data_IF_220651057359
#
_entry.id   IF_220651057359
#
_cell.length_a   1.000
_cell.length_b   1.000
_cell.length_c   1.000
_cell.angle_alpha   90.00
_cell.angle_beta   90.00
_cell.angle_gamma   90.00
#
_symmetry.space_group_name_H-M   'P 1'
#
loop_
_entity.id
_entity.type
_entity.pdbx_description
1 polymer ?
#
# COMPACT_ATOMS: atom_id res chain seq x y z
N UNK A 1 24.15 -17.27 -21.28
CA UNK A 1 25.44 -16.85 -20.23
C UNK A 1 24.57 -15.47 -19.68
N UNK A 2 22.98 -15.22 -19.48
CA UNK A 2 22.30 -14.17 -18.81
C UNK A 2 21.55 -13.81 -17.89
N UNK A 3 21.38 -15.07 -17.03
CA UNK A 3 20.76 -15.39 -16.11
C UNK A 3 21.50 -14.83 -14.86
N UNK A 4 22.08 -14.20 -15.02
CA UNK A 4 23.08 -14.00 -13.64
C UNK A 4 23.38 -12.89 -13.16
N UNK A 5 22.64 -11.52 -13.70
CA UNK A 5 22.25 -10.30 -13.63
C UNK A 5 21.53 -10.29 -13.12
N UNK A 6 21.29 -9.93 -11.86
CA UNK A 6 20.27 -9.22 -10.60
C UNK A 6 19.81 -7.94 -11.32
N UNK A 7 19.93 -7.58 -12.65
CA UNK A 7 20.36 -6.51 -13.21
C UNK A 7 18.50 -5.93 -13.81
N UNK A 8 17.90 -7.47 -14.36
CA UNK A 8 16.56 -7.23 -14.58
C UNK A 8 15.74 -7.24 -12.92
N UNK A 9 15.70 -6.18 -12.86
CA UNK A 9 14.76 -5.49 -11.72
C UNK A 9 13.14 -6.33 -12.38
N UNK A 10 12.91 -7.46 -11.57
CA UNK A 10 11.41 -7.69 -12.34
C UNK A 10 10.06 -6.60 -12.04
N UNK A 11 9.49 -6.46 -12.67
CA UNK A 11 8.92 -5.14 -12.81
C UNK A 11 7.81 -4.69 -11.75
N UNK A 12 7.95 -5.40 -10.81
CA UNK A 12 7.41 -5.08 -9.32
C UNK A 12 7.98 -4.97 -8.44
N UNK A 13 9.56 -5.11 -8.57
CA UNK A 13 10.45 -4.63 -7.45
C UNK A 13 10.60 -2.94 -7.75
N UNK A 14 10.05 -2.52 -8.81
CA UNK A 14 10.77 -1.13 -9.63
C UNK A 14 9.73 -0.05 -8.21
N UNK A 15 8.57 -0.66 -7.25
CA UNK A 15 8.32 0.27 -6.26
C UNK A 15 8.68 0.12 -5.10
N UNK A 16 9.78 -0.64 -4.60
CA UNK A 16 10.06 -1.30 -3.19
C UNK A 16 10.74 -0.26 -2.93
N UNK A 17 11.70 -0.03 -3.86
CA UNK A 17 13.02 1.78 -3.54
C UNK A 17 11.86 2.57 -2.74
N UNK A 18 11.10 2.90 -3.92
CA UNK A 18 10.21 4.18 -3.48
C UNK A 18 9.67 3.60 -1.85
N UNK A 19 8.98 2.76 -1.44
CA UNK A 19 8.39 1.95 -0.17
C UNK A 19 9.51 2.36 0.56
N UNK A 20 10.70 1.61 0.59
CA UNK A 20 11.69 1.56 1.73
C UNK A 20 11.89 3.16 1.61
N UNK A 21 11.89 4.18 1.25
CA UNK A 21 12.31 5.58 1.33
C UNK A 21 11.05 5.94 2.51
N UNK A 22 9.93 5.72 1.99
CA UNK A 22 8.41 5.92 3.10
C UNK A 22 8.88 5.81 4.03
N UNK A 23 8.87 4.38 4.70
CA UNK A 23 9.31 3.46 5.85
C UNK A 23 10.46 4.26 6.32
N UNK A 24 11.35 4.48 6.01
CA UNK A 24 12.76 5.26 6.12
C UNK A 24 12.44 6.58 6.84
N UNK A 25 11.53 7.48 5.95
CA UNK A 25 11.03 8.79 6.42
C UNK A 25 10.24 8.88 7.55
N UNK A 26 9.32 7.68 7.45
CA UNK A 26 8.13 7.72 8.75
C UNK A 26 8.56 7.91 10.02
N UNK A 27 9.52 8.37 10.63
CA UNK A 27 10.13 8.37 12.10
C UNK A 27 9.41 10.08 12.05
N UNK A 28 9.81 10.56 10.47
CA UNK A 28 9.86 12.61 10.52
C UNK A 28 8.33 12.60 10.45
N UNK A 29 7.61 11.97 9.01
CA UNK A 29 6.42 12.27 8.40
C UNK A 29 5.29 12.28 9.33
N UNK A 30 5.46 10.96 10.45
CA UNK A 30 4.36 10.57 11.03
C UNK A 30 3.90 11.58 12.54
N UNK A 31 5.16 12.08 13.33
CA UNK A 31 5.49 12.96 14.30
C UNK A 31 5.03 14.06 13.47
N UNK A 32 5.07 15.00 12.29
CA UNK A 32 4.99 15.88 11.52
C UNK A 32 3.11 16.59 11.28
N UNK A 33 2.73 14.94 10.70
CA UNK A 33 1.43 14.93 10.21
C UNK A 33 0.46 15.20 12.05
N UNK A 34 1.01 14.44 12.95
CA UNK A 34 0.51 14.71 14.29
C UNK A 34 0.18 15.71 15.05
N UNK A 35 1.50 16.53 14.51
CA UNK A 35 1.96 17.94 15.50
C UNK A 35 0.73 19.20 14.65
N UNK A 36 0.93 18.99 13.42
CA UNK A 36 0.37 20.05 12.21
C UNK A 36 0.09 19.25 11.21
N UNK A 37 -0.97 18.92 11.01
CA UNK A 37 -1.52 17.72 9.76
C UNK A 37 -1.63 18.61 8.27
N UNK A 38 -1.53 20.48 8.50
CA UNK A 38 -2.14 20.74 7.81
C UNK A 38 -0.90 21.22 7.27
N UNK A 39 0.29 21.83 7.69
CA UNK A 39 1.74 21.90 7.06
C UNK A 39 1.85 20.99 6.55
N UNK A 40 1.56 19.42 7.06
CA UNK A 40 2.48 18.42 6.24
C UNK A 40 2.47 18.17 4.96
N UNK A 41 0.39 18.41 5.05
CA UNK A 41 -0.02 18.55 3.65
C UNK A 41 0.53 19.25 3.17
N UNK A 42 0.42 20.53 3.17
CA UNK A 42 0.41 21.83 2.24
C UNK A 42 2.40 21.91 2.20
N UNK A 43 2.90 21.38 2.68
CA UNK A 43 4.92 21.02 2.41
C UNK A 43 4.37 19.81 1.74
N UNK A 44 3.60 18.76 1.61
CA UNK A 44 3.15 17.55 0.47
C UNK A 44 2.75 17.86 -0.59
N UNK A 45 2.14 18.70 -0.80
CA UNK A 45 1.59 19.36 -1.96
C UNK A 45 2.43 20.17 -2.93
N UNK A 46 3.04 20.52 -2.08
CA UNK A 46 4.19 21.98 -2.17
C UNK A 46 5.12 20.86 -3.29
N UNK A 47 5.52 19.68 -2.61
CA UNK A 47 7.08 19.17 -3.34
C UNK A 47 6.28 18.11 -4.33
N UNK A 48 5.21 17.56 -4.12
CA UNK A 48 4.37 17.09 -5.42
C UNK A 48 4.55 17.76 -6.88
N UNK A 49 3.73 18.86 -6.40
CA UNK A 49 4.06 20.22 -7.46
C UNK A 49 4.87 20.54 -8.03
N UNK A 50 6.38 20.48 -7.35
CA UNK A 50 7.81 21.00 -7.66
C UNK A 50 8.34 19.32 -8.02
N UNK A 51 7.76 18.07 -7.94
CA UNK A 51 8.22 16.51 -7.87
C UNK A 51 9.04 16.65 -9.29
N UNK A 52 8.50 16.83 -10.85
CA UNK A 52 8.95 16.67 -11.90
C UNK A 52 10.58 17.54 -11.63
N UNK A 53 10.46 18.25 -11.15
CA UNK A 53 12.02 19.28 -11.56
C UNK A 53 12.78 18.46 -10.88
N UNK A 54 12.62 18.41 -9.44
CA UNK A 54 13.63 17.23 -8.89
C UNK A 54 13.35 15.62 -9.33
N UNK A 55 12.95 14.86 -9.73
CA UNK A 55 12.80 13.71 -10.17
C UNK A 55 14.41 13.77 -11.12
N UNK A 56 14.91 14.14 -11.30
CA UNK A 56 16.48 13.78 -12.17
C UNK A 56 17.46 13.86 -10.70
N UNK A 57 16.88 14.71 -10.21
CA UNK A 57 18.38 14.83 -8.78
C UNK A 57 18.48 12.92 -8.02
N UNK A 58 17.21 12.20 -8.19
CA UNK A 58 17.53 10.92 -7.40
C UNK A 58 18.69 9.95 -7.98
N UNK A 59 19.55 9.95 -7.14
CA UNK A 59 20.46 8.73 -7.15
C UNK A 59 19.72 7.47 -8.02
N UNK A 60 19.84 7.21 -9.66
CA UNK A 60 19.73 5.97 -10.19
C UNK A 60 20.55 5.27 -10.78
N UNK A 61 20.74 3.62 -10.21
CA UNK A 61 21.38 2.87 -10.96
C UNK A 61 21.08 2.29 -12.38
N UNK A 62 20.11 2.54 -12.43
CA UNK A 62 19.73 2.28 -14.03
C UNK A 62 19.51 3.34 -14.95
N UNK A 63 20.08 3.39 -16.28
CA UNK A 63 20.04 4.70 -17.39
C UNK A 63 18.60 5.49 -17.61
N UNK A 64 17.67 4.41 -17.14
CA UNK A 64 16.14 4.63 -17.15
C UNK A 64 15.48 5.69 -16.26
N UNK A 65 16.70 5.73 -15.05
CA UNK A 65 15.86 6.37 -13.84
C UNK A 65 14.75 5.56 -12.86
N UNK A 66 14.51 6.17 -11.95
CA UNK A 66 12.96 5.86 -11.15
C UNK A 66 12.12 5.44 -12.14
N UNK A 67 11.32 4.32 -12.01
CA UNK A 67 9.69 4.30 -12.69
C UNK A 67 8.76 5.00 -11.96
N UNK A 68 9.00 5.35 -10.49
CA UNK A 68 7.95 6.01 -9.78
C UNK A 68 9.13 6.75 -9.04
N UNK A 69 8.26 8.38 -9.10
CA UNK A 69 9.31 9.11 -8.62
C UNK A 69 8.40 9.69 -6.97
N UNK A 70 9.50 9.03 -6.29
CA UNK A 70 9.06 9.03 -4.42
C UNK A 70 8.67 10.57 -4.05
N UNK A 71 9.26 11.86 -4.81
CA UNK A 71 8.52 13.21 -4.49
C UNK A 71 7.11 13.35 -5.19
N UNK A 72 6.92 12.50 -6.08
CA UNK A 72 5.55 12.75 -6.24
C UNK A 72 4.55 11.39 -5.48
N UNK A 73 4.65 10.52 -5.47
CA UNK A 73 3.81 9.45 -4.58
C UNK A 73 4.28 9.41 -3.37
N UNK A 74 4.73 10.48 -2.52
CA UNK A 74 4.66 10.60 -1.09
C UNK A 74 3.07 11.47 -0.53
N UNK A 75 2.56 12.10 -1.64
CA UNK A 75 1.42 12.74 -1.70
C UNK A 75 0.10 11.54 -1.41
N UNK A 76 0.56 10.44 -1.39
CA UNK A 76 -0.70 9.48 -1.42
C UNK A 76 -0.30 8.85 0.08
N UNK A 77 1.19 8.87 0.52
CA UNK A 77 1.58 8.09 1.52
C UNK A 77 1.23 9.68 2.85
N UNK A 78 1.44 10.45 2.45
CA UNK A 78 1.14 11.76 3.63
C UNK A 78 -0.63 11.49 3.77
N UNK A 79 -1.21 11.42 2.92
CA UNK A 79 -2.49 11.76 3.09
C UNK A 79 -3.22 10.05 3.69
N UNK A 80 -2.26 9.18 3.34
CA UNK A 80 -2.89 7.98 4.12
C UNK A 80 -2.47 8.13 5.62
N UNK A 81 -1.59 8.16 5.88
CA UNK A 81 -0.88 9.20 7.24
C UNK A 81 -1.60 10.14 8.27
N UNK A 82 -2.15 10.48 7.12
CA UNK A 82 -3.37 11.82 7.79
C UNK A 82 -4.53 11.22 8.06
N UNK A 83 -5.06 10.36 7.39
CA UNK A 83 -6.29 9.69 7.45
C UNK A 83 -6.50 8.39 8.59
N UNK A 84 -4.91 8.01 8.70
CA UNK A 84 -4.78 7.02 10.09
C UNK A 84 -4.73 7.67 11.25
N UNK A 85 -4.20 8.57 11.40
CA UNK A 85 -4.08 9.86 12.25
C UNK A 85 -5.09 10.42 13.15
N UNK A 86 -5.71 11.09 11.61
CA UNK A 86 -7.13 11.76 11.94
C UNK A 86 -8.33 10.92 11.20
N UNK A 87 -8.85 9.79 12.04
CA UNK A 87 -9.94 9.41 11.09
C UNK A 87 -11.41 10.13 11.24
N UNK A 88 -11.63 10.29 10.20
CA UNK A 88 -13.26 10.86 10.36
C UNK A 88 -14.41 10.22 11.97
N UNK A 89 -14.69 11.05 13.06
CA UNK A 89 -15.11 10.79 14.00
C UNK A 89 -16.45 9.69 13.62
N UNK A 90 -17.19 9.25 14.32
CA UNK A 90 -18.13 8.47 14.03
C UNK A 90 -19.74 9.62 14.81
N UNK A 91 -20.41 9.81 13.96
CA UNK A 91 -22.17 10.06 14.17
C UNK A 91 -22.60 10.69 15.18
N UNK A 92 -21.55 10.75 16.28
CA UNK A 92 -22.19 12.10 17.45
C UNK A 92 -22.18 13.61 17.36
N UNK A 93 -23.66 13.80 16.85
CA UNK A 93 -23.99 14.95 16.42
C UNK A 93 -23.54 15.72 15.63
N UNK A 94 -23.60 15.43 14.19
CA UNK A 94 -23.48 16.47 12.93
C UNK A 94 -24.46 17.25 12.64
N UNK A 95 -23.93 18.51 12.91
CA UNK A 95 -24.91 19.56 12.03
C UNK A 95 -25.59 19.44 10.90
N UNK A 96 -26.95 19.35 10.92
CA UNK A 96 -28.01 19.47 9.64
C UNK A 96 -26.95 19.77 7.86
N UNK A 97 -26.20 21.02 8.18
CA UNK A 97 -25.69 21.32 7.28
C UNK A 97 -24.23 20.34 7.14
N UNK A 98 -23.39 19.93 8.41
CA UNK A 98 -22.32 19.07 8.20
C UNK A 98 -22.92 17.37 7.33
N UNK A 99 -24.14 17.78 7.44
CA UNK A 99 -24.57 16.14 6.62
C UNK A 99 -24.73 16.23 5.57
N UNK A 100 -25.59 17.42 5.11
CA UNK A 100 -25.54 17.88 3.95
C UNK A 100 -24.63 18.11 2.62
N UNK A 101 -23.11 18.66 3.36
CA UNK A 101 -22.32 19.45 3.16
C UNK A 101 -21.38 17.73 2.75
N UNK A 102 -21.75 16.74 3.56
CA UNK A 102 -21.03 15.44 3.55
C UNK A 102 -21.55 15.14 2.48
N UNK A 103 -23.24 14.67 2.06
CA UNK A 103 -24.05 14.24 1.53
C UNK A 103 -23.10 14.50 -0.53
N UNK A 104 -23.34 15.90 -0.66
CA UNK A 104 -22.76 16.66 -1.42
C UNK A 104 -21.45 16.44 -1.96
N UNK A 105 -20.06 15.99 -0.82
CA UNK A 105 -18.77 15.87 -1.09
C UNK A 105 -19.36 14.23 -2.02
N UNK A 106 -19.79 13.02 -0.71
CA UNK A 106 -19.56 11.89 -1.69
C UNK A 106 -20.43 11.80 -2.75
N UNK A 107 -21.38 12.55 -3.19
CA UNK A 107 -21.78 12.44 -4.69
C UNK A 107 -20.72 12.76 -5.52
N UNK A 108 -20.33 13.99 -5.08
CA UNK A 108 -19.27 14.41 -5.82
C UNK A 108 -18.08 13.71 -6.24
N UNK A 109 -17.83 12.80 -5.04
CA UNK A 109 -16.74 12.04 -5.10
C UNK A 109 -17.03 10.47 -6.09
N UNK A 110 -18.17 10.21 -5.73
CA UNK A 110 -18.63 8.99 -6.63
C UNK A 110 -18.86 9.68 -8.05
N UNK A 111 -19.23 10.75 -8.34
CA UNK A 111 -19.17 10.87 -9.52
C UNK A 111 -17.51 11.38 -10.37
N UNK A 112 -16.86 11.62 -9.41
CA UNK A 112 -15.31 11.84 -10.00
C UNK A 112 -14.75 10.39 -10.19
N UNK A 113 -14.97 9.25 -9.45
CA UNK A 113 -14.92 8.15 -9.51
C UNK A 113 -15.56 7.37 -10.63
N UNK A 114 -16.86 7.45 -10.25
CA UNK A 114 -17.25 6.67 -12.04
C UNK A 114 -16.65 7.39 -13.41
N UNK A 115 -16.82 8.71 -13.43
CA UNK A 115 -15.89 9.53 -14.43
C UNK A 115 -14.49 8.78 -15.27
N UNK A 116 -13.56 8.94 -14.22
CA UNK A 116 -12.15 8.33 -13.99
C UNK A 116 -12.54 6.78 -14.11
N UNK A 117 -13.24 5.97 -13.93
CA UNK A 117 -13.41 4.94 -14.56
C UNK A 117 -13.85 4.49 -15.81
N UNK A 118 -14.87 5.32 -16.12
CA UNK A 118 -15.73 5.23 -17.43
C UNK A 118 -14.08 5.80 -18.51
N UNK A 119 -13.89 6.97 -18.19
CA UNK A 119 -12.51 7.26 -18.80
C UNK A 119 -11.49 6.14 -19.41
N UNK A 120 -11.07 5.94 -17.98
CA UNK A 120 -10.15 4.57 -18.21
C UNK A 120 -10.57 3.28 -18.90
N UNK A 121 -12.08 3.16 -18.74
CA UNK A 121 -12.62 1.53 -19.25
C UNK A 121 -13.05 2.25 -21.13
N UNK A 122 -13.21 3.20 -21.58
CA UNK A 122 -13.80 3.85 -22.71
C UNK A 122 -12.59 4.29 -23.54
N UNK A 123 -11.46 5.32 -23.13
CA UNK A 123 -10.54 5.80 -23.65
C UNK A 123 -9.20 5.05 -23.24
N UNK A 124 -8.57 4.77 -23.98
CA UNK A 124 -6.95 3.76 -24.23
C UNK A 124 -6.36 5.28 -24.33
N UNK A 125 -6.51 6.12 -22.81
CA UNK A 125 -5.17 7.34 -22.67
C UNK A 125 -4.42 6.45 -22.27
N UNK A 126 -3.31 6.34 -22.73
CA UNK A 126 -1.99 6.02 -21.52
C UNK A 126 -1.21 7.55 -22.00
N UNK A 127 -1.00 8.25 -20.89
CA UNK A 127 -0.43 9.15 -20.37
C UNK A 127 1.02 9.40 -20.60
N UNK A 128 1.27 8.15 -21.21
CA UNK A 128 2.93 8.56 -21.52
C UNK A 128 3.54 8.01 -20.40
N UNK A 129 5.08 7.81 -19.87
CA UNK A 129 5.81 7.26 -18.88
C UNK A 129 6.03 8.17 -18.35
N UNK A 130 6.44 9.56 -18.31
CA UNK A 130 6.20 10.98 -17.31
C UNK A 130 5.30 11.01 -16.60
N UNK A 131 4.43 10.85 -17.30
CA UNK A 131 2.78 11.30 -16.34
C UNK A 131 2.41 10.11 -15.32
N UNK A 132 2.72 8.85 -15.46
CA UNK A 132 2.63 7.54 -14.89
C UNK A 132 3.90 7.62 -13.77
N UNK A 133 4.97 7.68 -14.06
CA UNK A 133 5.90 8.45 -13.45
C UNK A 133 5.69 9.27 -12.28
N UNK A 134 5.91 10.20 -12.44
CA UNK A 134 5.33 11.66 -11.90
C UNK A 134 3.70 11.84 -11.08
N UNK A 135 2.42 10.72 -10.88
CA UNK A 135 1.75 10.61 -10.51
C UNK A 135 1.01 12.01 -10.73
N UNK A 136 0.35 11.44 -11.55
CA UNK A 136 -0.79 12.89 -12.72
C UNK A 136 -1.93 13.04 -11.72
N UNK A 137 -1.98 14.39 -11.86
CA UNK A 137 -3.13 15.56 -11.25
C UNK A 137 -4.46 14.68 -11.67
N UNK A 138 -5.24 13.78 -12.47
CA UNK A 138 -6.10 12.82 -13.08
C UNK A 138 -5.79 12.27 -11.74
N UNK A 139 -4.91 11.28 -11.72
CA UNK A 139 -4.74 10.10 -10.70
C UNK A 139 -5.19 10.55 -8.89
N UNK A 140 -4.18 11.68 -9.11
CA UNK A 140 -4.42 11.98 -7.60
C UNK A 140 -6.17 12.64 -7.04
N UNK A 141 -7.00 13.29 -7.93
CA UNK A 141 -8.44 13.12 -7.78
C UNK A 141 -9.05 12.32 -7.99
N UNK A 142 -8.96 11.19 -8.66
CA UNK A 142 -9.65 9.98 -8.48
C UNK A 142 -9.27 9.04 -7.55
N UNK A 143 -8.01 8.74 -6.83
CA UNK A 143 -7.59 8.34 -5.81
C UNK A 143 -8.28 9.33 -4.77
N UNK A 144 -8.32 10.76 -4.32
CA UNK A 144 -8.97 11.08 -3.81
C UNK A 144 -10.26 10.90 -3.47
N UNK A 145 -10.98 10.43 -4.85
CA UNK A 145 -12.52 9.97 -5.11
C UNK A 145 -13.15 8.79 -4.17
N UNK A 146 -11.39 7.55 -4.52
CA UNK A 146 -12.33 6.60 -4.41
C UNK A 146 -11.53 6.75 -2.49
N UNK A 147 -10.99 7.23 -2.14
CA UNK A 147 -10.64 7.24 -0.75
C UNK A 147 -11.37 8.00 0.48
N UNK A 148 -11.98 9.09 0.31
CA UNK A 148 -13.67 9.50 0.47
C UNK A 148 -14.01 8.29 0.27
N UNK A 149 -15.39 7.88 -0.51
CA UNK A 149 -15.59 6.41 -0.70
C UNK A 149 -15.61 5.48 0.23
N UNK A 150 -14.20 5.24 0.26
CA UNK A 150 -13.97 4.19 1.91
C UNK A 150 -13.87 4.57 2.54
N UNK A 151 -13.43 5.75 2.53
CA UNK A 151 -13.46 6.75 4.62
C UNK A 151 -15.08 6.57 4.87
N UNK A 152 -16.17 6.79 4.20
CA UNK A 152 -17.15 6.32 4.07
C UNK A 152 -17.59 5.23 4.68
N UNK A 153 -17.51 4.62 3.64
CA UNK A 153 -17.73 2.78 3.73
C UNK A 153 -17.56 2.47 5.38
N UNK A 154 -15.46 3.01 5.55
CA UNK A 154 -15.51 2.73 7.14
C UNK A 154 -16.28 3.53 8.28
N UNK A 155 -17.05 4.59 8.00
CA UNK A 155 -17.63 5.41 9.24
C UNK A 155 -18.97 4.61 9.27
N UNK A 156 -19.26 4.07 8.44
CA UNK A 156 -20.71 3.16 8.04
C UNK A 156 -20.27 1.73 9.08
N UNK A 157 -19.41 1.48 9.21
CA UNK A 157 -19.30 0.14 10.04
C UNK A 157 -19.52 -1.45 8.57
N UNK A 158 -19.30 -0.77 7.60
CA UNK A 158 -19.71 -1.84 6.19
C UNK A 158 -17.79 -2.48 6.27
N UNK A 159 -17.17 -2.01 6.51
CA UNK A 159 -15.42 -2.75 6.12
C UNK A 159 -15.27 -3.47 7.76
N UNK A 160 -16.08 -2.99 8.55
CA UNK A 160 -15.54 -3.60 10.05
C UNK A 160 -16.58 -4.83 9.88
N UNK A 161 -17.59 -4.49 9.65
CA UNK A 161 -18.35 -6.36 9.45
C UNK A 161 -18.19 -6.79 8.41
N UNK A 162 -17.32 -6.80 7.19
CA UNK A 162 -16.66 -7.51 6.42
C UNK A 162 -15.13 -7.94 7.31
N UNK A 163 -14.77 -7.19 8.16
CA UNK A 163 -13.32 -7.56 8.24
C UNK A 163 -13.60 -8.35 9.70
N UNK A 164 -14.76 -8.49 10.26
CA UNK A 164 -14.96 -9.41 11.23
C UNK A 164 -15.54 -11.36 10.35
N UNK A 165 -16.13 -10.93 9.34
CA UNK A 165 -16.46 -12.18 8.51
C UNK A 165 -15.36 -12.70 7.66
N UNK A 166 -13.89 -11.95 7.61
CA UNK A 166 -13.01 -12.13 6.88
C UNK A 166 -11.38 -12.03 7.86
N UNK A 167 -11.21 -13.16 9.07
CA UNK A 167 -10.21 -12.67 10.37
C UNK A 167 -8.80 -12.94 9.76
N UNK A 168 -9.16 -14.04 8.91
CA UNK A 168 -7.30 -14.42 8.37
C UNK A 168 -7.06 -13.46 7.34
N UNK A 169 -7.92 -12.70 6.29
CA UNK A 169 -7.29 -11.29 5.80
C UNK A 169 -7.23 -10.63 6.23
N UNK A 170 -7.40 -10.39 7.47
CA UNK A 170 -6.72 -9.01 8.43
C UNK A 170 -5.89 -9.15 9.19
N UNK A 171 -5.71 -10.83 9.21
CA UNK A 171 -4.37 -11.38 10.34
C UNK A 171 -3.09 -11.16 9.31
N UNK A 172 -3.30 -11.43 7.88
CA UNK A 172 -2.35 -11.27 7.05
C UNK A 172 -1.89 -9.79 6.76
N UNK A 173 -3.33 -8.84 6.82
CA UNK A 173 -3.09 -7.52 6.40
C UNK A 173 -2.24 -6.91 7.62
N UNK A 174 -2.67 -7.40 9.06
CA UNK A 174 -1.71 -6.51 10.31
C UNK A 174 -0.44 -7.18 10.27
N UNK A 175 0.05 -8.35 9.35
CA UNK A 175 1.01 -8.20 9.40
C UNK A 175 1.52 -8.47 7.93
N UNK A 176 1.40 -7.35 7.00
CA UNK A 176 1.87 -7.33 5.90
C UNK A 176 3.01 -7.49 5.56
N UNK A 177 3.93 -6.35 6.19
CA UNK A 177 5.14 -6.61 5.68
C UNK A 177 5.79 -8.16 5.90
N UNK A 178 5.74 -8.76 7.11
CA UNK A 178 5.88 -9.98 7.25
C UNK A 178 5.72 -11.11 6.34
N UNK A 179 4.55 -11.02 5.65
CA UNK A 179 3.73 -12.08 4.71
C UNK A 179 4.60 -11.49 3.39
N UNK A 180 4.54 -10.16 3.11
CA UNK A 180 5.48 -10.37 2.08
C UNK A 180 7.02 -10.50 2.31
N UNK A 181 7.59 -10.26 2.86
CA UNK A 181 9.07 -10.48 2.81
C UNK A 181 9.00 -12.33 2.88
N UNK A 182 7.98 -13.09 3.38
CA UNK A 182 8.09 -14.47 3.53
C UNK A 182 7.49 -14.97 2.07
N UNK A 183 6.37 -14.49 1.80
CA UNK A 183 5.97 -14.44 0.54
C UNK A 183 6.85 -14.73 -0.81
N UNK A 184 7.82 -13.01 -0.24
CA UNK A 184 8.97 -13.43 -1.55
C UNK A 184 10.04 -14.14 -1.59
N UNK A 185 10.38 -14.58 -0.56
CA UNK A 185 11.45 -15.92 -0.01
C UNK A 185 10.65 -16.79 -0.54
N UNK A 186 9.50 -17.78 -0.06
CA UNK A 186 8.81 -18.69 -0.71
C UNK A 186 8.40 -18.60 -2.42
N UNK A 187 8.00 -17.37 -3.12
CA UNK A 187 8.05 -17.62 -4.05
C UNK A 187 9.27 -17.68 -4.97
N UNK A 188 10.72 -16.93 -4.62
CA UNK A 188 12.10 -17.10 -5.05
C UNK A 188 12.53 -18.56 -4.83
N UNK A 189 11.79 -19.27 -3.46
CA UNK A 189 12.38 -20.73 -3.19
C UNK A 189 11.66 -21.41 -4.35
N UNK A 190 10.42 -21.14 -4.32
CA UNK A 190 9.04 -22.03 -5.56
C UNK A 190 9.70 -22.08 -6.81
N UNK A 191 10.50 -20.99 -7.50
CA UNK A 191 10.86 -20.61 -8.37
C UNK A 191 12.41 -21.38 -9.10
N UNK A 192 12.80 -21.08 -8.04
CA UNK A 192 14.33 -22.16 -7.82
C UNK A 192 14.33 -23.69 -7.72
N UNK A 193 13.12 -24.31 -7.24
CA UNK A 193 12.77 -25.59 -6.97
C UNK A 193 12.24 -26.21 -8.53
N UNK A 194 11.23 -25.21 -9.09
CA UNK A 194 10.64 -25.63 -10.41
C UNK A 194 11.56 -25.29 -11.39
N UNK A 195 12.60 -24.80 -11.18
CA UNK A 195 13.42 -24.48 -12.66
C UNK A 195 14.78 -25.38 -12.41
N UNK A 196 14.88 -26.25 -11.21
CA UNK A 196 15.19 -27.12 -11.02
C UNK A 196 15.20 -28.48 -11.50
N UNK A 197 13.85 -28.32 -11.01
CA UNK A 197 12.89 -29.69 -11.62
C UNK A 197 12.90 -29.93 -13.19
N UNK A 198 12.12 -28.53 -13.53
CA UNK A 198 11.85 -28.60 -15.26
C UNK A 198 12.83 -28.49 -16.08
N UNK A 199 13.96 -27.98 -15.53
CA UNK A 199 14.96 -28.09 -16.67
C UNK A 199 14.88 -26.04 -17.07
N UNK A 200 13.98 -25.94 -16.83
CA UNK A 200 13.27 -24.46 -17.20
C UNK A 200 12.34 -24.39 -18.61
N UNK A 201 11.57 -25.60 -18.49
CA UNK A 201 10.25 -25.80 -19.28
C UNK A 201 9.06 -26.45 -18.21
N UNK A 202 8.68 -25.41 -17.60
CA UNK A 202 7.24 -25.54 -16.66
C UNK A 202 6.41 -25.91 -17.39
N UNK A 203 5.78 -27.54 -17.32
CA UNK A 203 4.54 -28.19 -17.93
C UNK A 203 3.24 -27.32 -17.26
N UNK A 204 2.24 -26.59 -17.64
CA UNK A 204 1.17 -25.87 -17.13
C UNK A 204 0.85 -26.12 -15.87
N UNK A 205 0.13 -27.89 -15.71
CA UNK A 205 0.30 -28.51 -14.42
C UNK A 205 1.28 -28.08 -13.16
N UNK A 206 2.53 -28.56 -13.44
CA UNK A 206 3.58 -28.15 -12.54
C UNK A 206 3.54 -27.16 -11.70
N UNK A 207 3.39 -25.94 -12.99
CA UNK A 207 3.43 -24.62 -12.34
C UNK A 207 2.34 -24.65 -11.50
N UNK A 208 1.07 -24.83 -12.14
CA UNK A 208 -0.27 -24.77 -10.90
C UNK A 208 -0.72 -25.39 -9.49
N UNK A 209 0.38 -26.34 -9.53
CA UNK A 209 0.93 -27.23 -8.03
C UNK A 209 1.73 -26.26 -7.50
N UNK A 210 2.69 -25.71 -7.89
CA UNK A 210 3.52 -25.22 -7.49
C UNK A 210 2.69 -23.72 -6.72
N UNK A 211 1.99 -22.70 -7.47
CA UNK A 211 1.45 -21.87 -7.48
C UNK A 211 0.18 -21.87 -6.13
N UNK A 212 -0.42 -23.32 -6.10
CA UNK A 212 -1.07 -23.66 -4.72
C UNK A 212 -0.28 -23.69 -4.04
N UNK A 213 1.03 -24.45 -4.19
CA UNK A 213 1.80 -24.32 -2.70
C UNK A 213 2.17 -23.11 -2.21
N UNK A 214 2.50 -22.38 -3.16
CA UNK A 214 3.30 -21.39 -2.49
C UNK A 214 2.43 -20.42 -1.58
N UNK A 215 0.87 -20.38 -2.37
CA UNK A 215 -0.25 -19.89 -1.18
C UNK A 215 -0.65 -20.34 -0.17
N UNK A 216 -0.58 -21.68 -0.43
CA UNK A 216 -0.66 -22.53 0.78
C UNK A 216 0.38 -22.20 1.83
N UNK A 217 1.95 -22.06 1.58
CA UNK A 217 2.68 -21.65 2.40
C UNK A 217 2.67 -20.17 2.64
N UNK A 218 2.59 -19.47 1.77
CA UNK A 218 2.19 -17.73 2.54
C UNK A 218 1.21 -17.76 3.51
N UNK A 219 0.29 -18.16 3.12
CA UNK A 219 -0.94 -18.40 4.47
C UNK A 219 -0.21 -19.17 6.21
N UNK A 220 0.04 -19.93 5.64
CA UNK A 220 0.49 -20.82 6.84
C UNK A 220 1.49 -19.95 7.92
N UNK A 221 2.87 -19.45 6.91
CA UNK A 221 3.85 -18.44 7.66
C UNK A 221 2.96 -17.00 8.22
N UNK A 222 2.09 -16.84 7.51
CA UNK A 222 1.04 -15.10 7.55
C UNK A 222 0.86 -15.69 9.62
N UNK A 223 -0.28 -17.00 9.69
CA UNK A 223 -0.61 -17.15 10.84
C UNK A 223 0.40 -17.43 11.96
N UNK A 224 1.56 -18.44 11.91
CA UNK A 224 2.27 -18.82 12.42
C UNK A 224 3.49 -17.25 12.77
N UNK A 225 3.71 -16.37 12.03
CA UNK A 225 3.99 -14.72 12.61
C UNK A 225 3.09 -14.10 13.46
N UNK A 226 1.53 -14.18 13.42
CA UNK A 226 0.81 -14.08 14.27
C UNK A 226 0.74 -14.88 15.60
N UNK A 227 0.66 -16.23 15.84
CA UNK A 227 1.54 -16.72 16.84
C UNK A 227 2.36 -16.90 17.41
N UNK A 228 3.30 -16.12 16.55
CA UNK A 228 4.56 -16.03 17.51
C UNK A 228 4.69 -14.52 18.03
N UNK A 229 3.89 -13.70 17.50
CA UNK A 229 3.59 -12.46 18.10
C UNK A 229 2.84 -12.37 19.45
N UNK A 230 2.16 -13.19 19.17
CA UNK A 230 0.72 -13.71 20.46
C UNK A 230 1.50 -14.00 21.51
N UNK A 231 2.35 -15.31 21.51
CA UNK A 231 2.86 -15.56 22.24
C UNK A 231 4.07 -15.10 23.22
N UNK A 232 5.11 -13.58 22.76
CA UNK A 232 5.69 -12.98 22.53
C UNK A 232 5.21 -11.81 23.58
N UNK A 233 4.24 -11.55 23.61
CA UNK A 233 3.38 -10.48 24.05
C UNK A 233 2.58 -11.43 25.69
N UNK A 234 1.92 -12.25 25.37
CA UNK A 234 1.84 -13.30 26.60
C UNK A 234 3.24 -13.40 27.37
N UNK A 235 4.76 -13.93 26.96
CA UNK A 235 5.65 -14.00 27.74
C UNK A 235 5.71 -12.48 28.50
N UNK A 236 5.92 -11.13 27.64
CA UNK A 236 6.19 -9.78 27.91
C UNK A 236 5.26 -9.65 29.42
N UNK A 237 3.82 -9.78 29.54
CA UNK A 237 2.69 -9.53 30.18
C UNK A 237 3.33 -9.76 31.73
N UNK A 238 3.61 -11.66 31.40
CA UNK A 238 4.09 -12.48 32.47
C UNK A 238 4.98 -11.83 33.54
N UNK A 239 6.46 -11.31 32.29
CA UNK A 239 7.49 -10.42 33.44
C UNK A 239 7.13 -9.39 33.88
N UNK A 240 6.74 -8.88 33.43
CA UNK A 240 5.89 -6.91 34.04
C UNK A 240 5.21 -7.69 35.21
N UNK A 241 4.30 -8.93 34.98
CA UNK A 241 3.44 -8.81 36.38
C UNK A 241 4.24 -9.31 37.63
N UNK A 242 5.47 -10.44 37.19
CA UNK A 242 6.07 -10.52 38.27
C UNK A 242 7.23 -9.42 39.18
N UNK A 243 7.37 -8.05 38.52
CA UNK A 243 8.07 -7.16 39.05
C UNK A 243 6.94 -6.36 39.79
N UNK A 244 5.94 -6.29 39.88
CA UNK A 244 4.60 -5.56 40.57
C UNK A 244 4.37 -6.12 41.83
N UNK A 245 4.61 -6.41 42.39
CA UNK A 245 4.98 -7.74 43.93
C UNK A 245 6.33 -7.65 44.42
#
# INVERSE_FOLDING_TARGET
>A
MEMIRLARQPYLSSILPMYMLFALASPVIVPSVRRRPWLAVAASLALWGVAPLLAPLLPAVSSTGWTFNPFAWQLLFVIGTVCRLHPLKSYQREDADAVLRRRKLTRIAAAVAAVFLCVRMFVEFDPGPVFKQNLSSLRVGSFMAVLWLVAMMVRQGWILQLAQRLPLVVTVGRNGLACFVSGTMVSLLADILLYLATGGQPGNWSGLMADLAAIAAMLAIGVLAQAWKDYRRARQRRAHGLHAH
#
